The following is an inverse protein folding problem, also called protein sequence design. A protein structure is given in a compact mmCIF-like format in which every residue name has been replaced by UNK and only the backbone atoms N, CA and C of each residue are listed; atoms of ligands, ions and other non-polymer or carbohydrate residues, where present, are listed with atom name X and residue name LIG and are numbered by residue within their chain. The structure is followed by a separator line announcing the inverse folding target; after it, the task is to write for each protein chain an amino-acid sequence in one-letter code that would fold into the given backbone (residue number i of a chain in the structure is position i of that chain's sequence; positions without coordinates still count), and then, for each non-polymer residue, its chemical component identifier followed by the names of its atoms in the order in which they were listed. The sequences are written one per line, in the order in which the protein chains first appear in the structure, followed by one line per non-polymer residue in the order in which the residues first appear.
data_IF_697029801588
#
_entry.id   IF_697029801588
#
_cell.length_a   1.000
_cell.length_b   1.000
_cell.length_c   1.000
_cell.angle_alpha   90.00
_cell.angle_beta   90.00
_cell.angle_gamma   90.00
#
_symmetry.space_group_name_H-M   'P 1'
#
loop_
_entity.id
_entity.type
_entity.pdbx_description
1 polymer ?
#
# COMPACT_ATOMS: atom_id res chain seq x y z
N UNK A 1 -0.34 21.52 -5.78
CA UNK A 1 0.55 21.63 -4.93
C UNK A 1 1.43 22.96 -6.27
N UNK A 2 2.21 23.94 -5.34
CA UNK A 2 2.60 24.63 -6.64
C UNK A 2 4.00 25.05 -5.88
N UNK A 3 4.85 23.81 -4.87
CA UNK A 3 6.34 23.82 -4.62
C UNK A 3 7.02 22.95 -5.83
N UNK A 4 8.21 23.36 -6.58
CA UNK A 4 8.26 22.47 -7.87
C UNK A 4 9.41 21.09 -6.91
N UNK A 5 9.36 21.42 -5.31
CA UNK A 5 10.22 20.30 -4.46
C UNK A 5 9.61 19.68 -3.93
N UNK A 6 8.22 19.47 -4.07
CA UNK A 6 7.33 18.52 -3.17
C UNK A 6 7.56 17.33 -3.66
N UNK A 7 7.88 16.68 -2.29
CA UNK A 7 8.23 14.80 -2.89
C UNK A 7 6.98 14.17 -3.22
N UNK A 8 6.76 13.64 -4.36
CA UNK A 8 5.86 13.19 -5.03
C UNK A 8 5.97 11.51 -4.39
N UNK A 9 5.38 10.54 -3.89
CA UNK A 9 5.35 9.57 -3.46
C UNK A 9 4.82 7.94 -3.93
N UNK A 10 5.12 6.71 -3.77
CA UNK A 10 4.52 5.40 -3.68
C UNK A 10 2.88 5.89 -3.83
N UNK A 11 2.10 5.56 -5.22
CA UNK A 11 0.85 5.22 -4.79
C UNK A 11 0.32 6.56 -5.16
N UNK A 12 0.79 7.98 -4.56
CA UNK A 12 -0.04 9.14 -4.69
C UNK A 12 -0.20 9.76 -6.32
N UNK A 13 -1.44 10.06 -6.01
CA UNK A 13 -2.07 10.43 -7.51
C UNK A 13 -2.22 11.97 -7.74
N UNK A 14 -1.76 12.04 -9.21
CA UNK A 14 -0.98 12.79 -9.84
C UNK A 14 -2.27 13.60 -10.55
N UNK A 15 -3.12 14.76 -10.58
CA UNK A 15 -4.05 14.73 -11.38
C UNK A 15 -3.58 16.12 -12.12
N UNK A 16 -4.20 16.25 -13.58
CA UNK A 16 -4.39 17.62 -14.31
C UNK A 16 -5.44 18.20 -14.73
N UNK A 17 -6.36 19.02 -14.02
CA UNK A 17 -7.56 18.96 -14.17
C UNK A 17 -7.49 19.79 -15.98
N UNK A 18 -6.50 20.79 -16.38
CA UNK A 18 -6.74 20.85 -17.66
C UNK A 18 -6.61 20.10 -19.16
N UNK A 19 -5.65 18.94 -18.64
CA UNK A 19 -6.11 17.58 -20.05
C UNK A 19 -6.93 16.86 -19.48
N UNK A 20 -7.79 17.20 -18.12
CA UNK A 20 -8.43 15.41 -18.08
C UNK A 20 -7.35 14.32 -17.47
N UNK A 21 -6.24 14.24 -17.29
CA UNK A 21 -5.62 13.35 -17.15
C UNK A 21 -4.96 12.69 -15.89
N UNK A 22 -5.38 11.44 -15.24
CA UNK A 22 -4.73 11.28 -13.64
C UNK A 22 -3.75 9.94 -14.27
N UNK A 23 -2.57 10.40 -12.71
CA UNK A 23 -1.55 9.65 -12.90
C UNK A 23 -1.21 8.78 -11.93
N UNK A 24 -0.80 7.87 -11.39
CA UNK A 24 -0.28 6.47 -10.29
C UNK A 24 0.82 6.32 -10.08
N UNK A 25 1.47 7.10 -9.05
CA UNK A 25 3.08 6.56 -8.81
C UNK A 25 3.39 5.11 -8.26
N UNK A 26 3.68 4.03 -9.55
CA UNK A 26 3.73 3.08 -9.30
C UNK A 26 5.16 2.54 -9.27
N UNK A 27 5.66 1.70 -8.48
CA UNK A 27 6.80 0.69 -9.15
C UNK A 27 6.43 0.05 -10.15
N UNK A 28 7.22 0.10 -11.31
CA UNK A 28 7.40 -0.96 -12.41
C UNK A 28 9.07 -1.67 -12.15
N UNK A 29 8.48 -2.56 -12.44
CA UNK A 29 9.59 -3.96 -12.77
C UNK A 29 11.02 -2.85 -13.91
N UNK A 30 11.83 -2.79 -13.13
CA UNK A 30 13.47 -2.65 -13.79
C UNK A 30 13.50 -1.19 -13.63
N UNK A 31 12.36 0.08 -14.04
CA UNK A 31 12.32 1.15 -14.12
C UNK A 31 12.30 1.95 -12.95
N UNK A 32 12.04 1.43 -11.41
CA UNK A 32 11.46 2.13 -10.85
C UNK A 32 10.26 2.66 -10.50
N UNK A 33 9.80 4.08 -9.83
CA UNK A 33 8.70 4.38 -9.94
C UNK A 33 8.60 5.13 -11.39
N UNK A 34 7.49 5.03 -11.17
CA UNK A 34 7.13 5.45 -12.87
C UNK A 34 5.51 5.57 -12.27
N UNK A 35 5.19 6.68 -13.93
CA UNK A 35 3.73 7.50 -13.75
C UNK A 35 2.61 6.34 -14.59
N UNK A 36 1.74 5.91 -14.33
CA UNK A 36 0.52 4.94 -14.36
C UNK A 36 -0.33 6.57 -14.84
N UNK A 37 -0.98 6.22 -15.93
CA UNK A 37 -2.13 6.60 -16.47
C UNK A 37 -3.29 5.63 -15.80
N UNK A 38 -4.38 6.39 -14.81
CA UNK A 38 -5.51 5.95 -14.28
C UNK A 38 -6.67 6.37 -14.50
N UNK A 39 -8.15 5.64 -14.78
CA UNK A 39 -9.23 6.13 -14.87
C UNK A 39 -9.81 7.30 -13.48
N UNK A 40 -10.36 7.96 -13.28
CA UNK A 40 -10.58 9.09 -12.67
C UNK A 40 -11.42 8.69 -11.37
N UNK A 41 -12.16 7.47 -11.31
CA UNK A 41 -12.60 6.60 -10.70
C UNK A 41 -11.66 6.05 -9.07
N UNK A 42 -10.04 5.52 -10.14
CA UNK A 42 -9.14 5.46 -9.13
C UNK A 42 -8.43 6.29 -8.29
N UNK A 43 -8.89 7.58 -9.21
CA UNK A 43 -7.83 9.02 -8.85
C UNK A 43 -8.44 9.35 -7.57
N UNK A 44 -9.77 9.22 -7.15
CA UNK A 44 -10.76 9.35 -5.87
C UNK A 44 -9.87 8.54 -4.49
N UNK A 45 -9.07 7.79 -4.91
CA UNK A 45 -8.54 7.04 -3.26
C UNK A 45 -7.11 6.39 -3.69
N UNK A 46 -6.29 6.56 -2.55
CA UNK A 46 -4.95 5.52 -2.51
C UNK A 46 -5.24 4.55 -1.51
N UNK A 47 -4.03 3.88 -2.09
CA UNK A 47 -3.81 2.33 -1.06
C UNK A 47 -2.68 2.65 -0.33
N UNK A 48 -2.70 2.48 1.15
CA UNK A 48 -1.66 3.08 2.08
C UNK A 48 -1.62 2.16 3.27
N UNK A 49 -0.40 2.07 3.23
CA UNK A 49 0.02 0.54 3.97
C UNK A 49 0.26 0.68 5.10
N UNK A 50 0.13 0.12 6.30
CA UNK A 50 0.03 0.81 7.63
C UNK A 50 1.72 0.12 7.72
N UNK A 51 2.38 1.50 8.38
CA UNK A 51 3.98 1.14 9.11
C UNK A 51 3.90 1.26 10.40
N UNK A 52 3.14 1.95 11.10
CA UNK A 52 2.84 1.53 12.91
C UNK A 52 1.33 1.67 13.01
N UNK A 53 1.42 1.34 14.55
CA UNK A 53 0.31 1.28 14.96
C UNK A 53 0.49 1.79 16.67
N UNK A 54 -0.02 2.60 17.27
CA UNK A 54 0.67 2.70 18.39
C UNK A 54 -0.68 3.81 19.54
N UNK A 55 -0.61 3.23 20.51
CA UNK A 55 -2.01 3.84 21.33
C UNK A 55 -1.08 5.21 21.78
N UNK A 56 -1.82 6.22 21.75
CA UNK A 56 -1.56 8.12 22.15
C UNK A 56 -2.12 8.58 23.76
N UNK A 57 -1.64 9.75 23.78
CA UNK A 57 -2.41 9.89 24.68
C UNK A 57 -3.62 10.40 24.88
N UNK A 58 -4.63 10.18 26.58
CA UNK A 58 -5.66 10.10 26.05
C UNK A 58 -6.70 9.07 25.91
N UNK A 59 -5.94 8.06 25.86
CA UNK A 59 -6.71 6.53 25.31
C UNK A 59 -6.94 5.95 23.85
N UNK A 60 -6.69 7.19 23.35
CA UNK A 60 -6.65 7.03 21.73
C UNK A 60 -5.92 6.16 20.65
N UNK A 61 -6.45 5.58 19.70
CA UNK A 61 -5.25 5.21 19.34
C UNK A 61 -4.85 5.54 17.26
N UNK A 62 -3.30 5.22 17.39
CA UNK A 62 -2.90 6.15 16.18
C UNK A 62 -2.42 5.50 14.93
N UNK A 63 -2.32 5.37 13.76
CA UNK A 63 -2.13 4.70 12.85
C UNK A 63 -1.62 5.56 12.06
N UNK A 64 0.05 4.91 11.55
CA UNK A 64 0.74 5.83 11.00
C UNK A 64 1.08 5.03 9.44
N UNK A 65 1.20 5.92 8.57
CA UNK A 65 0.92 5.43 6.94
C UNK A 65 2.22 5.26 6.30
N UNK A 66 2.45 4.77 5.34
CA UNK A 66 3.98 4.51 4.77
C UNK A 66 3.98 6.32 4.00
N UNK A 67 3.33 7.06 3.54
CA UNK A 67 2.97 8.02 3.51
C UNK A 67 3.65 9.50 4.21
N UNK A 68 3.89 8.94 6.03
CA UNK A 68 3.72 9.75 6.41
C UNK A 68 2.19 10.28 6.98
N UNK A 69 1.19 9.84 6.69
CA UNK A 69 0.03 10.64 7.38
C UNK A 69 -0.40 9.58 8.43
N UNK A 70 -0.93 10.53 9.60
CA UNK A 70 -1.36 10.26 11.21
C UNK A 70 -2.73 10.03 11.17
N UNK A 71 -3.51 8.76 11.26
CA UNK A 71 -4.83 8.44 11.48
C UNK A 71 -5.29 8.61 12.90
N UNK A 72 -5.68 9.41 13.37
CA UNK A 72 -6.14 9.33 14.65
C UNK A 72 -7.36 9.00 15.14
N UNK A 73 -7.85 7.56 15.83
CA UNK A 73 -8.70 6.73 16.24
C UNK A 73 -9.30 7.64 17.63
N UNK A 74 -10.14 8.04 17.98
CA UNK A 74 -10.82 8.66 19.48
C UNK A 74 -11.56 7.38 20.18
N UNK A 75 -12.14 6.99 19.53
CA UNK A 75 -13.13 5.68 20.02
C UNK A 75 -12.27 4.54 19.19
N UNK A 76 -12.08 3.30 20.38
CA UNK A 76 -11.33 2.19 19.88
C UNK A 76 -12.64 0.81 19.61
N UNK A 77 -13.36 1.10 18.49
CA UNK A 77 -13.90 -0.22 17.96
C UNK A 77 -13.46 -1.34 17.70
N UNK A 78 -14.36 -2.36 17.51
CA UNK A 78 -13.22 -3.44 16.85
C UNK A 78 -12.50 -3.54 15.56
N UNK A 79 -13.58 -2.76 14.48
CA UNK A 79 -12.28 -2.42 13.55
C UNK A 79 -11.21 -1.95 13.53
N UNK A 80 -11.34 -0.97 14.48
CA UNK A 80 -10.16 0.14 14.71
C UNK A 80 -8.83 -0.85 15.42
N UNK A 81 -9.46 -1.92 16.19
CA UNK A 81 -8.63 -2.77 17.05
C UNK A 81 -8.21 -3.66 15.55
N UNK A 82 -8.88 -4.10 14.69
CA UNK A 82 -8.64 -5.27 13.97
C UNK A 82 -7.56 -4.96 13.14
N UNK A 83 -7.13 -3.42 12.82
CA UNK A 83 -6.19 -2.81 11.64
C UNK A 83 -4.53 -3.74 12.21
N UNK A 84 -3.60 -4.03 11.50
CA UNK A 84 -2.63 -4.56 11.89
C UNK A 84 -1.38 -4.16 10.75
N UNK A 85 -0.86 -4.27 11.51
CA UNK A 85 0.36 -3.33 10.84
C UNK A 85 1.43 -4.66 9.62
N UNK A 86 1.65 -3.95 7.99
CA UNK A 86 1.37 -4.46 7.30
C UNK A 86 0.31 -4.37 6.32
N UNK A 87 -0.99 -4.41 6.90
CA UNK A 87 -2.63 -4.14 6.21
C UNK A 87 -1.90 -3.05 5.31
N UNK A 88 -3.01 -2.91 3.93
CA UNK A 88 -3.34 -1.86 3.46
C UNK A 88 -4.65 -1.43 3.77
N UNK A 89 -4.82 -0.04 3.89
CA UNK A 89 -5.87 0.97 3.93
C UNK A 89 -6.49 1.67 2.71
N UNK A 90 -7.57 1.52 2.02
CA UNK A 90 -7.63 2.36 1.01
C UNK A 90 -8.57 3.69 1.70
N UNK A 91 -8.05 4.35 1.40
CA UNK A 91 -8.66 5.89 1.93
C UNK A 91 -9.16 6.45 0.38
N UNK A 92 -9.89 7.27 1.12
CA UNK A 92 -10.54 8.78 -0.24
C UNK A 92 -9.34 9.62 0.26
N UNK A 93 -9.54 10.22 -1.24
CA UNK A 93 -8.78 11.62 -1.33
C UNK A 93 -9.86 12.74 -2.03
N UNK A 94 -10.20 13.70 -1.33
CA UNK A 94 -9.73 14.06 -0.27
C UNK A 94 -9.73 14.06 1.08
N UNK A 95 -10.94 13.62 1.49
CA UNK A 95 -11.86 13.32 2.53
C UNK A 95 -11.04 12.86 3.59
N UNK A 96 -9.96 11.46 3.14
CA UNK A 96 -9.31 10.48 4.31
C UNK A 96 -10.28 9.56 4.91
N UNK A 97 -11.34 9.67 4.50
CA UNK A 97 -11.94 8.58 4.88
C UNK A 97 -11.25 7.35 4.76
N UNK A 98 -11.61 6.14 5.29
CA UNK A 98 -11.02 5.13 5.07
C UNK A 98 -12.54 4.19 4.35
N UNK A 99 -12.24 3.39 3.14
CA UNK A 99 -13.51 2.82 2.82
C UNK A 99 -12.72 1.44 2.49
N UNK A 100 -12.19 1.06 2.93
CA UNK A 100 -11.92 -0.81 2.97
C UNK A 100 -10.07 -1.07 3.55
N UNK A 101 -10.30 -2.24 4.39
CA UNK A 101 -9.55 -2.47 5.16
C UNK A 101 -8.74 -3.75 4.31
N UNK A 102 -7.25 -4.32 3.23
CA UNK A 102 -7.05 -5.21 3.07
C UNK A 102 -5.85 -6.05 3.87
N UNK A 103 -6.75 -7.22 4.34
CA UNK A 103 -5.15 -7.62 5.45
C UNK A 103 -4.55 -8.66 4.85
N UNK A 104 -2.90 -8.35 5.25
CA UNK A 104 -2.23 -9.22 5.10
C UNK A 104 -2.36 -10.31 5.39
N UNK A 105 -2.97 -11.67 3.74
CA UNK A 105 -3.30 -13.10 4.17
C UNK A 105 -2.87 -13.74 3.05
N UNK A 106 -2.76 -14.61 3.11
CA UNK A 106 -2.99 -15.87 1.70
C UNK A 106 -4.02 -15.23 1.05
N UNK A 107 -3.83 -15.42 -0.72
CA UNK A 107 -4.35 -15.32 -1.51
C UNK A 107 -5.03 -14.18 -1.92
N UNK A 108 -4.58 -13.33 -1.21
CA UNK A 108 -4.18 -11.51 -1.79
C UNK A 108 -3.47 -11.36 -2.49
N UNK A 109 -3.64 -10.07 -3.33
CA UNK A 109 -2.92 -9.92 -4.47
C UNK A 109 -1.71 -8.36 -4.04
N UNK A 110 -0.53 -8.97 -3.81
CA UNK A 110 0.29 -8.23 -3.25
C UNK A 110 1.58 -7.35 -4.84
N UNK A 111 1.96 -6.35 -4.40
CA UNK A 111 3.23 -5.64 -4.88
C UNK A 111 4.40 -5.67 -4.32
N UNK A 112 5.23 -5.46 -5.13
CA UNK A 112 6.79 -5.60 -4.67
C UNK A 112 6.99 -4.02 -4.68
N UNK A 113 6.98 -3.35 -3.63
CA UNK A 113 7.51 -1.80 -3.88
C UNK A 113 8.62 -1.44 -3.10
N UNK A 114 9.77 -2.54 -3.06
CA UNK A 114 10.83 -1.86 -2.63
C UNK A 114 11.72 -3.28 -3.18
N UNK A 115 12.78 -3.31 -3.12
CA UNK A 115 14.08 -4.30 -3.18
C UNK A 115 14.51 -4.17 -4.83
N UNK A 116 15.43 -5.74 -5.01
CA UNK A 116 16.12 -5.89 -6.65
C UNK A 116 14.54 -6.59 -7.57
N UNK A 117 13.46 -6.70 -6.96
CA UNK A 117 12.45 -7.17 -7.48
C UNK A 117 11.13 -6.25 -7.39
N UNK A 118 11.22 -4.98 -6.80
CA UNK A 118 10.28 -3.76 -6.93
C UNK A 118 9.79 -4.03 -8.38
N UNK A 119 8.13 -3.80 -8.64
CA UNK A 119 7.37 -3.74 -9.41
C UNK A 119 6.99 -4.91 -10.03
N UNK A 120 7.47 -5.98 -9.67
CA UNK A 120 6.54 -7.51 -9.50
C UNK A 120 5.46 -7.49 -8.71
N UNK A 121 4.19 -8.29 -9.17
CA UNK A 121 3.29 -7.83 -8.24
C UNK A 121 2.38 -9.54 -8.50
N UNK A 122 1.30 -9.56 -7.51
CA UNK A 122 0.82 -11.33 -8.11
C UNK A 122 0.16 -11.72 -6.79
N UNK A 123 -0.15 -12.95 -6.71
CA UNK A 123 -0.99 -13.66 -5.38
C UNK A 123 0.15 -13.71 -4.49
N UNK A 124 -0.24 -13.70 -3.01
CA UNK A 124 0.15 -14.04 -1.83
C UNK A 124 0.35 -15.76 -2.30
N UNK A 125 1.23 -16.34 -1.76
CA UNK A 125 1.30 -18.27 -2.20
C UNK A 125 1.32 -18.47 -0.58
N UNK A 126 2.56 -17.82 -0.02
CA UNK A 126 3.01 -18.28 1.25
C UNK A 126 3.86 -16.80 2.00
N UNK A 127 3.29 -16.81 3.16
CA UNK A 127 3.67 -16.12 4.16
C UNK A 127 4.74 -17.04 5.36
N UNK A 128 6.00 -16.50 5.27
CA UNK A 128 6.61 -16.45 6.49
C UNK A 128 6.77 -15.72 7.37
N UNK A 129 5.92 -15.79 8.39
CA UNK A 129 6.06 -15.01 9.26
C UNK A 129 6.76 -15.21 10.87
N UNK A 130 7.06 -16.57 11.22
CA UNK A 130 7.58 -17.41 12.11
C UNK A 130 9.13 -17.35 11.64
N UNK A 131 9.99 -16.49 11.94
CA UNK A 131 11.25 -16.80 11.92
C UNK A 131 11.64 -16.23 13.01
N UNK A 132 13.02 -17.12 13.52
CA UNK A 132 13.78 -16.16 14.87
C UNK A 132 14.92 -15.33 14.22
N UNK A 133 14.97 -14.50 14.69
CA UNK A 133 15.97 -13.08 14.71
C UNK A 133 17.66 -13.93 14.53
N UNK A 134 18.42 -13.66 13.64
CA UNK A 134 18.40 -12.29 12.56
C UNK A 134 17.31 -12.96 11.17
N UNK A 135 16.76 -13.72 10.64
CA UNK A 135 15.93 -13.95 10.25
C UNK A 135 14.81 -12.72 10.03
N UNK A 136 14.37 -12.59 8.89
CA UNK A 136 13.62 -11.78 8.09
C UNK A 136 12.62 -12.61 7.65
N UNK A 137 11.05 -11.67 8.31
CA UNK A 137 10.13 -12.22 7.25
C UNK A 137 10.30 -12.43 5.76
N UNK A 138 9.78 -13.56 5.09
CA UNK A 138 9.73 -13.62 3.72
C UNK A 138 8.37 -13.81 3.02
N UNK A 139 8.21 -13.15 2.02
CA UNK A 139 6.47 -13.67 1.20
C UNK A 139 6.97 -14.24 -0.06
N UNK A 140 6.20 -15.05 -0.28
CA UNK A 140 6.13 -15.65 -1.36
C UNK A 140 5.31 -15.18 -2.80
N UNK A 141 5.12 -14.68 -3.68
CA UNK A 141 4.20 -14.10 -4.70
C UNK A 141 5.04 -15.34 -6.10
N UNK A 142 3.31 -15.40 -6.44
CA UNK A 142 2.91 -15.93 -7.93
C UNK A 142 2.91 -15.17 -8.54
N UNK A 143 3.53 -14.60 -9.69
CA UNK A 143 3.49 -13.48 -10.88
C UNK A 143 3.68 -14.13 -12.10
N UNK A 144 3.13 -13.16 -12.70
CA UNK A 144 3.57 -13.16 -14.57
C UNK A 144 4.83 -13.65 -15.14
N UNK A 145 5.97 -13.35 -14.13
CA UNK A 145 6.85 -13.90 -14.72
C UNK A 145 7.84 -15.03 -14.06
N UNK A 146 6.51 -15.90 -13.18
CA UNK A 146 7.15 -16.86 -12.11
C UNK A 146 6.93 -16.40 -10.73
N UNK A 147 7.18 -17.37 -9.89
CA UNK A 147 7.13 -17.26 -8.38
C UNK A 147 8.69 -16.44 -8.01
N UNK A 148 8.39 -15.70 -6.96
CA UNK A 148 9.23 -15.20 -6.81
C UNK A 148 9.20 -14.77 -5.11
N UNK A 149 10.32 -15.05 -4.28
CA UNK A 149 10.45 -14.80 -3.12
C UNK A 149 11.13 -13.69 -2.29
N UNK A 150 10.53 -12.41 -2.12
CA UNK A 150 11.00 -11.29 -1.20
C UNK A 150 10.97 -11.31 0.24
N UNK A 151 11.31 -10.34 0.89
CA UNK A 151 11.40 -9.67 2.15
C UNK A 151 9.65 -8.98 2.30
N UNK A 152 8.80 -9.63 3.43
CA UNK A 152 7.40 -9.20 3.86
C UNK A 152 7.26 -7.81 3.64
N UNK A 153 8.12 -7.15 4.89
CA UNK A 153 8.35 -5.88 4.52
C UNK A 153 8.14 -5.04 2.77
N UNK A 154 8.84 -5.67 2.04
CA UNK A 154 8.64 -5.33 0.24
C UNK A 154 7.64 -4.98 -0.17
N UNK A 155 6.34 -5.72 0.67
CA UNK A 155 5.16 -6.35 0.26
C UNK A 155 4.42 -5.19 0.33
N UNK A 156 3.37 -5.00 -0.28
CA UNK A 156 1.98 -4.08 -0.18
C UNK A 156 0.81 -4.74 -0.85
N UNK A 157 -0.53 -4.88 0.13
CA UNK A 157 -1.54 -5.88 -0.31
C UNK A 157 -2.42 -4.60 -1.08
N UNK A 158 -2.53 -4.85 -2.36
CA UNK A 158 -3.06 -4.25 -3.40
C UNK A 158 -4.47 -4.53 -3.60
N UNK A 159 -4.96 -5.72 -3.28
CA UNK A 159 -6.52 -5.93 -3.56
C UNK A 159 -6.86 -7.21 -3.03
N UNK A 160 -7.27 -8.00 -3.00
CA UNK A 160 -7.91 -9.35 -3.11
C UNK A 160 -7.84 -10.17 -4.34
N UNK A 161 -8.57 -10.53 -5.10
CA UNK A 161 -8.26 -11.57 -6.15
C UNK A 161 -7.69 -10.60 -7.18
N UNK A 162 -7.92 -9.24 -7.45
CA UNK A 162 -7.36 -8.45 -8.54
C UNK A 162 -7.10 -7.43 -8.08
N UNK A 163 -6.17 -6.56 -8.42
CA UNK A 163 -5.90 -5.76 -7.90
C UNK A 163 -7.10 -4.27 -7.74
N UNK A 164 -7.42 -3.84 -7.01
CA UNK A 164 -7.82 -2.48 -7.44
C UNK A 164 -7.40 -1.62 -7.65
N UNK A 165 -5.68 -1.50 -7.86
CA UNK A 165 -5.58 -0.32 -8.50
C UNK A 165 -4.91 -0.79 -10.07
N UNK A 166 -4.64 -0.38 -11.03
CA UNK A 166 -4.11 -0.37 -12.54
C UNK A 166 -2.55 -0.57 -11.78
N UNK A 167 -2.36 -1.82 -12.75
CA UNK A 167 -0.78 -2.30 -12.28
C UNK A 167 -0.26 -2.49 -13.86
N UNK A 168 1.20 -1.92 -14.28
CA UNK A 168 1.34 -1.67 -15.31
C UNK A 168 1.79 -3.21 -15.94
#
# INVERSE_FOLDING_TARGET
VKDPKFPAGLMDVISIPETGEDYRIIPVYRKGLDLVEIPKEEAGYKLCRIVRKMHVSGGHLQITLHDGRNIRFKELTDEVLSYKTKDTLKISIPSQMILEHLKLQENMYGLLIKGPKQGLHGKIVELKTDVVYPAKPLVKLSTDKGDVTSLLDYLMVVGSDKPLVRLP
#
